data_IF_814600711718
#
_entry.id   IF_814600711718
#
_cell.length_a   1.000
_cell.length_b   1.000
_cell.length_c   1.000
_cell.angle_alpha   90.00
_cell.angle_beta   90.00
_cell.angle_gamma   90.00
#
_symmetry.space_group_name_H-M   'P 1'
#
loop_
_entity.id
_entity.type
_entity.pdbx_description
1 polymer ?
#
# COMPACT_ATOMS: atom_id res chain seq x y z
N UNK A 1 -11.73 -1.26 -25.47
CA UNK A 1 -10.42 -1.88 -24.64
C UNK A 1 -10.35 -3.40 -25.71
N UNK A 2 -8.51 -3.40 -25.94
CA UNK A 2 -8.15 -4.65 -26.88
C UNK A 2 -8.03 -5.63 -25.79
N UNK A 3 -8.13 -6.72 -26.69
CA UNK A 3 -7.74 -7.86 -25.91
C UNK A 3 -6.28 -8.02 -25.17
N UNK A 4 -5.28 -7.74 -25.31
CA UNK A 4 -4.01 -7.34 -25.55
C UNK A 4 -3.81 -6.24 -23.86
N UNK A 5 -4.88 -5.45 -24.11
CA UNK A 5 -4.75 -4.26 -22.89
C UNK A 5 -4.99 -4.81 -22.01
N UNK A 6 -6.36 -5.85 -21.79
CA UNK A 6 -7.20 -6.34 -20.79
C UNK A 6 -5.86 -7.29 -20.40
N UNK A 7 -5.43 -8.50 -21.22
CA UNK A 7 -4.15 -9.11 -20.43
C UNK A 7 -2.96 -8.62 -19.87
N UNK A 8 -2.71 -7.65 -20.21
CA UNK A 8 -1.48 -6.73 -20.00
C UNK A 8 -1.95 -6.35 -18.02
N UNK A 9 -3.24 -6.03 -18.34
CA UNK A 9 -4.07 -5.25 -16.61
C UNK A 9 -3.88 -6.08 -16.25
N UNK A 10 -4.62 -7.76 -16.33
CA UNK A 10 -4.66 -8.72 -15.46
C UNK A 10 -3.71 -9.52 -15.14
N UNK A 11 -2.60 -9.56 -15.88
CA UNK A 11 -0.85 -9.61 -15.27
C UNK A 11 -0.68 -8.87 -14.45
N UNK A 12 -0.49 -7.66 -14.60
CA UNK A 12 -0.15 -6.15 -13.86
C UNK A 12 -0.56 -6.22 -12.39
N UNK A 13 -2.16 -6.96 -12.06
CA UNK A 13 -2.92 -6.84 -11.02
C UNK A 13 -2.20 -8.38 -10.45
N UNK A 14 -1.91 -9.27 -10.85
CA UNK A 14 -2.00 -10.14 -10.51
C UNK A 14 -0.46 -10.20 -9.69
N UNK A 15 0.35 -9.68 -10.50
CA UNK A 15 1.85 -9.12 -10.01
C UNK A 15 1.91 -8.27 -9.08
N UNK A 16 1.33 -7.44 -8.73
CA UNK A 16 1.26 -6.34 -7.63
C UNK A 16 0.31 -7.05 -6.44
N UNK A 17 -0.95 -7.58 -6.91
CA UNK A 17 -1.26 -8.35 -5.67
C UNK A 17 -0.04 -9.19 -5.05
N UNK A 18 0.18 -10.15 -5.43
CA UNK A 18 0.99 -11.48 -4.92
C UNK A 18 2.53 -10.53 -4.23
N UNK A 19 2.95 -8.96 -5.33
CA UNK A 19 4.38 -8.51 -4.21
C UNK A 19 3.23 -7.67 -3.07
N UNK A 20 2.26 -7.13 -2.99
CA UNK A 20 1.33 -6.71 -2.13
C UNK A 20 1.18 -6.85 -0.99
N UNK A 21 0.89 -8.66 -0.93
CA UNK A 21 0.85 -9.65 0.00
C UNK A 21 2.18 -9.61 0.54
N UNK A 22 3.02 -10.14 -0.12
CA UNK A 22 3.96 -10.39 0.37
C UNK A 22 4.93 -9.04 1.42
N UNK A 23 4.85 -8.02 0.93
CA UNK A 23 5.57 -6.73 1.51
C UNK A 23 4.66 -5.73 2.36
N UNK A 24 3.05 -6.23 1.79
CA UNK A 24 2.42 -5.45 2.60
C UNK A 24 1.80 -4.13 2.14
N UNK A 25 2.60 -3.71 1.19
CA UNK A 25 2.52 -2.31 1.02
C UNK A 25 1.19 -1.58 0.46
N UNK A 26 0.47 -2.25 0.18
CA UNK A 26 -1.20 -1.99 -0.26
C UNK A 26 -1.11 -1.60 -2.11
N UNK A 27 -0.37 -2.45 -3.07
CA UNK A 27 -0.13 -2.73 -4.16
C UNK A 27 -0.03 -0.95 -5.00
N UNK A 28 -0.73 -0.34 -4.40
CA UNK A 28 -0.64 1.50 -5.31
C UNK A 28 1.13 1.85 -5.50
N UNK A 29 1.94 1.12 -4.63
CA UNK A 29 3.25 1.52 -5.21
C UNK A 29 3.91 1.00 -6.44
N UNK A 30 3.73 -0.22 -6.69
CA UNK A 30 3.34 -1.28 -7.92
C UNK A 30 2.69 -0.57 -8.37
N UNK A 31 1.48 -0.78 -8.31
CA UNK A 31 0.59 -0.93 -9.87
C UNK A 31 0.64 0.55 -10.09
N UNK A 32 0.57 1.70 -9.61
CA UNK A 32 0.78 3.17 -10.45
C UNK A 32 2.07 3.34 -11.22
N UNK A 33 3.41 2.56 -11.31
CA UNK A 33 4.74 2.65 -11.80
C UNK A 33 4.25 1.89 -12.59
N UNK A 34 3.42 0.65 -12.61
CA UNK A 34 3.09 -0.76 -14.02
C UNK A 34 2.37 0.18 -14.79
N UNK A 35 1.59 0.69 -14.59
CA UNK A 35 0.44 1.48 -15.20
C UNK A 35 0.62 2.17 -15.85
N UNK A 36 1.78 3.52 -15.43
CA UNK A 36 2.68 4.63 -16.02
C UNK A 36 3.38 3.85 -17.53
N UNK A 37 4.28 3.17 -16.77
CA UNK A 37 5.59 3.01 -17.68
C UNK A 37 4.76 1.49 -18.59
N UNK A 38 3.96 0.17 -18.38
CA UNK A 38 3.63 -0.57 -19.29
C UNK A 38 2.49 -0.51 -20.00
N UNK A 39 1.72 0.02 -19.29
CA UNK A 39 -0.06 0.50 -19.95
C UNK A 39 -0.23 1.89 -20.50
N UNK A 40 0.84 2.84 -20.65
CA UNK A 40 0.99 4.00 -21.22
C UNK A 40 0.03 5.07 -20.36
N UNK A 41 -0.26 4.69 -19.41
CA UNK A 41 -1.15 5.46 -18.65
C UNK A 41 -0.50 7.04 -18.28
N UNK A 42 -1.77 8.10 -17.61
CA UNK A 42 -1.32 8.80 -17.11
C UNK A 42 -1.26 9.21 -15.82
N UNK A 43 -0.58 9.70 -15.33
CA UNK A 43 -0.15 9.69 -13.37
C UNK A 43 -1.40 9.75 -12.80
N UNK A 44 -2.10 10.64 -13.36
CA UNK A 44 -3.56 11.01 -12.50
C UNK A 44 -4.32 9.57 -12.99
N UNK A 45 -4.32 9.08 -13.81
CA UNK A 45 -5.18 8.05 -14.57
C UNK A 45 -4.63 6.54 -13.65
N UNK A 46 -3.86 6.17 -13.41
CA UNK A 46 -2.92 5.19 -12.54
C UNK A 46 -3.10 5.18 -11.14
N UNK A 47 -3.01 6.45 -10.92
CA UNK A 47 -3.51 7.12 -9.31
C UNK A 47 -4.86 6.72 -8.93
N UNK A 48 -5.95 7.41 -9.81
CA UNK A 48 -7.01 7.03 -9.46
C UNK A 48 -7.64 5.49 -9.99
N UNK A 49 -6.91 4.76 -10.57
CA UNK A 49 -7.22 3.25 -10.69
C UNK A 49 -6.76 2.74 -9.98
N UNK A 50 -5.60 2.91 -9.05
CA UNK A 50 -4.77 2.50 -8.56
C UNK A 50 -5.89 2.80 -6.80
N UNK A 51 -6.14 3.49 -6.53
CA UNK A 51 -7.62 4.07 -5.37
C UNK A 51 -8.51 3.59 -5.79
N UNK A 52 -9.28 3.41 -6.66
CA UNK A 52 -10.28 2.51 -6.96
C UNK A 52 -10.20 1.09 -6.57
N UNK A 53 -9.28 0.29 -6.68
CA UNK A 53 -8.74 -0.93 -6.71
C UNK A 53 -8.51 -0.92 -5.28
N UNK A 54 -8.17 -0.48 -3.96
CA UNK A 54 -8.38 0.24 -2.79
C UNK A 54 -10.01 -0.08 -2.27
N UNK A 55 -10.56 0.45 -2.99
CA UNK A 55 -11.97 0.55 -2.33
C UNK A 55 -12.50 -0.99 -2.63
N UNK A 56 -12.33 -1.56 -3.46
CA UNK A 56 -12.77 -3.38 -3.09
C UNK A 56 -11.82 -3.69 -2.25
N UNK A 57 -12.35 -4.70 -1.41
CA UNK A 57 -11.98 -5.54 -0.62
C UNK A 57 -10.75 -6.62 -1.32
N UNK A 58 -10.42 -5.94 -2.06
CA UNK A 58 -9.16 -6.57 -2.63
C UNK A 58 -8.11 -7.62 -1.69
N UNK A 59 -7.92 -6.31 -0.53
CA UNK A 59 -6.84 -7.01 0.36
C UNK A 59 -7.31 -8.30 1.37
N UNK A 60 -8.63 -8.54 1.73
CA UNK A 60 -9.14 -8.83 2.75
C UNK A 60 -8.65 -10.35 2.85
N UNK A 61 -8.04 -10.92 1.73
CA UNK A 61 -8.18 -11.99 2.22
C UNK A 61 -6.50 -12.16 2.49
N UNK A 62 -5.64 -11.03 2.40
CA UNK A 62 -4.37 -11.16 2.40
C UNK A 62 -4.44 -10.84 4.26
N UNK A 63 -5.56 -9.56 4.25
CA UNK A 63 -5.19 -9.23 5.74
C UNK A 63 -5.92 -10.37 6.95
N UNK A 64 -6.94 -11.29 6.55
CA UNK A 64 -7.21 -12.68 7.11
C UNK A 64 -6.13 -13.48 7.28
N UNK A 65 -4.98 -13.74 5.84
CA UNK A 65 -3.41 -14.53 6.43
C UNK A 65 -3.54 -14.26 7.76
N UNK A 66 -2.68 -12.92 7.87
CA UNK A 66 -1.91 -11.70 8.70
C UNK A 66 -2.84 -11.94 10.17
N UNK A 67 -4.29 -11.76 9.99
CA UNK A 67 -5.08 -11.61 10.98
C UNK A 67 -5.09 -12.90 11.86
N UNK A 68 -5.41 -14.34 11.19
CA UNK A 68 -5.17 -15.90 11.87
C UNK A 68 -3.95 -15.89 12.75
N UNK A 69 -2.54 -15.29 12.21
CA UNK A 69 -1.30 -15.77 12.40
C UNK A 69 -0.92 -15.00 13.52
N UNK A 70 -2.00 -13.86 13.81
CA UNK A 70 -1.50 -13.13 15.03
C UNK A 70 -0.89 -11.95 14.99
N UNK A 71 -0.41 -11.24 13.44
CA UNK A 71 0.17 -11.01 13.37
C UNK A 71 -0.43 -8.74 12.82
N UNK A 72 -2.11 -8.80 13.60
CA UNK A 72 -2.82 -7.80 12.54
C UNK A 72 -3.53 -7.32 14.22
N UNK A 73 -3.42 -6.48 14.66
CA UNK A 73 -3.72 -5.20 16.04
C UNK A 73 -4.78 -4.74 15.38
N UNK A 74 -6.53 -4.72 15.54
CA UNK A 74 -7.47 -4.37 14.65
C UNK A 74 -7.35 -2.67 15.38
N UNK A 75 -7.38 -2.30 16.58
CA UNK A 75 -7.09 -1.04 17.17
C UNK A 75 -5.96 -0.16 16.56
N UNK A 76 -5.72 -0.39 15.93
CA UNK A 76 -4.12 0.15 15.07
C UNK A 76 -4.52 0.41 14.10
N UNK A 77 -5.31 -0.50 13.14
CA UNK A 77 -6.21 -1.00 11.60
C UNK A 77 -7.33 0.65 11.79
N UNK A 78 -8.42 0.71 12.95
CA UNK A 78 -9.00 1.63 12.77
C UNK A 78 -8.80 2.69 13.13
N UNK A 79 -7.55 3.27 14.19
CA UNK A 79 -6.93 4.26 14.00
C UNK A 79 -6.51 5.22 12.80
N UNK A 80 -5.75 4.17 12.02
CA UNK A 80 -5.06 4.51 11.44
C UNK A 80 -5.66 4.61 9.69
N UNK A 81 -6.91 3.97 9.68
CA UNK A 81 -7.99 3.86 8.79
C UNK A 81 -8.62 5.74 8.87
N UNK A 82 -8.80 5.66 9.85
CA UNK A 82 -9.64 6.97 10.51
C UNK A 82 -8.70 8.39 9.78
N UNK A 83 -7.32 8.38 9.82
CA UNK A 83 -6.40 9.47 9.56
C UNK A 83 -6.28 8.87 7.91
N UNK A 84 -6.12 7.98 7.77
CA UNK A 84 -5.86 7.72 6.43
C UNK A 84 -7.48 7.85 5.07
N UNK A 85 -8.26 8.07 5.84
CA UNK A 85 -9.32 8.90 4.80
C UNK A 85 -8.97 9.93 4.69
N UNK A 86 -8.72 11.02 6.10
CA UNK A 86 -8.72 12.62 6.14
C UNK A 86 -7.53 12.58 5.11
N UNK A 87 -6.61 12.13 5.01
CA UNK A 87 -4.66 12.32 4.42
C UNK A 87 -5.49 11.76 2.97
N UNK A 88 -5.87 11.16 2.57
CA UNK A 88 -6.56 10.90 1.59
C UNK A 88 -7.34 11.80 0.44
N UNK A 89 -8.24 12.16 1.38
CA UNK A 89 -8.85 13.29 0.78
C UNK A 89 -7.91 14.21 0.52
N UNK A 90 -7.32 14.94 1.39
CA UNK A 90 -6.11 16.22 0.90
C UNK A 90 -5.58 15.79 0.19
N UNK A 91 -4.51 14.93 0.22
CA UNK A 91 -3.35 14.61 -0.52
C UNK A 91 -4.18 14.15 -2.10
N UNK A 92 -5.59 13.54 -2.37
CA UNK A 92 -5.93 13.32 -4.01
C UNK A 92 -6.47 15.03 -4.47
N UNK A 93 -7.08 15.46 -3.40
CA UNK A 93 -7.25 17.27 -4.20
C UNK A 93 -6.01 17.88 -4.11
N UNK A 94 -4.90 17.72 -3.71
CA UNK A 94 -3.17 18.47 -4.27
C UNK A 94 -2.81 17.74 -5.11
N UNK A 95 -2.93 16.71 -5.40
CA UNK A 95 -2.20 15.67 -6.85
C UNK A 95 -3.16 16.06 -7.95
N UNK A 96 -4.63 16.47 -7.46
CA UNK A 96 -5.36 16.88 -8.34
C UNK A 96 -5.33 18.51 -9.28
N UNK A 97 -4.63 18.65 -8.18
CA UNK A 97 -4.23 20.71 -8.10
C UNK A 97 -3.17 21.16 -9.36
N UNK A 98 -2.26 20.04 -9.25
CA UNK A 98 -1.10 20.26 -10.02
C UNK A 98 -0.99 18.97 -11.45
N UNK A 99 0.25 19.73 -12.10
CA UNK A 99 0.48 18.85 -13.23
C UNK A 99 0.95 17.37 -12.74
N UNK A 100 -0.06 16.72 -14.29
CA UNK A 100 0.93 15.19 -14.06
C UNK A 100 2.21 14.86 -13.67
N UNK A 101 3.56 15.73 -14.51
CA UNK A 101 4.99 15.62 -14.75
C UNK A 101 5.26 16.04 -13.03
N UNK A 102 4.52 16.55 -12.33
CA UNK A 102 5.13 17.28 -10.72
C UNK A 102 4.42 16.13 -9.77
N UNK A 103 3.09 15.33 -10.20
CA UNK A 103 3.02 14.46 -9.06
C UNK A 103 4.08 13.40 -9.41
N UNK A 104 4.32 12.74 -10.63
CA UNK A 104 4.90 11.50 -11.15
C UNK A 104 6.48 11.89 -10.79
N UNK A 105 7.20 13.08 -10.89
CA UNK A 105 8.07 13.35 -9.83
C UNK A 105 8.63 13.36 -8.58
N UNK A 106 7.46 14.12 -7.80
CA UNK A 106 7.00 13.45 -6.25
C UNK A 106 7.37 11.99 -5.48
N UNK A 107 6.19 11.24 -7.02
CA UNK A 107 5.97 9.85 -6.42
C UNK A 107 7.63 9.35 -6.45
N UNK A 108 8.37 9.72 -7.70
CA UNK A 108 9.54 8.83 -7.84
C UNK A 108 10.49 9.74 -6.19
N UNK A 109 10.47 10.44 -6.66
CA UNK A 109 11.47 11.29 -4.98
C UNK A 109 10.87 10.68 -4.06
N UNK A 110 9.69 10.09 -3.17
CA UNK A 110 9.62 9.23 -2.66
C UNK A 110 10.09 8.40 -2.67
N UNK A 111 9.54 7.29 -3.62
CA UNK A 111 9.65 5.87 -3.48
C UNK A 111 11.52 5.93 -3.22
N UNK A 112 12.27 6.89 -4.05
CA UNK A 112 13.83 6.43 -4.11
C UNK A 112 14.35 6.79 -2.63
N UNK A 113 13.75 7.91 -1.88
CA UNK A 113 14.27 8.30 -0.41
C UNK A 113 13.49 6.81 0.18
N UNK A 114 12.29 6.33 -0.04
CA UNK A 114 11.85 4.76 1.07
C UNK A 114 13.08 3.94 0.66
N UNK A 115 13.30 3.32 -0.48
CA UNK A 115 14.63 2.80 -1.24
C UNK A 115 15.58 2.65 -0.68
N UNK A 116 16.37 4.11 -0.32
CA UNK A 116 17.42 3.96 -0.40
C UNK A 116 17.75 4.02 1.42
N UNK A 117 16.62 4.19 1.93
CA UNK A 117 16.49 4.37 3.48
C UNK A 117 16.35 2.45 3.84
N UNK A 118 15.95 1.50 3.44
CA UNK A 118 15.55 0.52 3.69
C UNK A 118 16.65 0.09 3.11
N UNK A 119 17.67 0.31 2.30
CA UNK A 119 18.55 -0.58 1.53
C UNK A 119 19.86 -0.34 2.75
N UNK A 120 20.34 0.99 2.81
CA UNK A 120 21.24 1.48 3.86
C UNK A 120 20.95 1.34 5.21
N UNK A 121 20.15 2.19 5.90
CA UNK A 121 19.83 2.11 7.06
C UNK A 121 18.78 1.41 7.92
N UNK A 122 18.20 1.00 7.13
CA UNK A 122 17.49 -0.67 8.19
C UNK A 122 18.47 -1.95 8.51
N UNK A 123 19.16 -1.72 10.38
CA UNK A 123 19.05 -2.93 10.74
C UNK A 123 18.19 -3.87 10.48
N UNK A 124 18.78 -4.85 10.49
CA UNK A 124 17.34 -6.25 10.67
C UNK A 124 17.35 -6.56 12.32
N UNK A 125 16.21 -5.88 12.55
CA UNK A 125 15.59 -5.85 13.62
C UNK A 125 15.06 -7.35 13.72
N UNK A 126 15.54 -8.23 15.22
CA UNK A 126 14.81 -9.40 15.51
C UNK A 126 13.39 -9.28 14.92
N UNK A 127 12.72 -10.45 14.40
CA UNK A 127 11.33 -10.74 13.88
C UNK A 127 11.14 -10.94 15.40
N UNK A 128 9.66 -9.67 15.56
CA UNK A 128 8.94 -9.39 16.83
C UNK A 128 8.01 -11.14 17.08
N UNK A 129 8.51 -12.00 17.73
CA UNK A 129 7.70 -13.27 17.89
C UNK A 129 6.25 -12.86 18.28
N UNK A 130 5.70 -14.27 18.11
CA UNK A 130 4.73 -14.07 18.60
C UNK A 130 3.91 -13.56 20.13
N UNK A 131 4.46 -14.19 20.88
CA UNK A 131 4.92 -13.92 22.26
C UNK A 131 5.07 -12.42 22.84
N UNK A 132 5.48 -11.61 21.58
CA UNK A 132 5.81 -10.14 22.15
C UNK A 132 4.59 -9.32 21.78
N UNK A 133 3.88 -9.71 20.74
CA UNK A 133 2.78 -9.05 20.18
C UNK A 133 1.20 -9.38 21.54
N UNK A 134 1.39 -11.05 22.29
CA UNK A 134 0.52 -11.09 23.16
C UNK A 134 0.83 -10.52 24.39
N UNK A 135 1.69 -10.39 24.65
CA UNK A 135 2.51 -9.88 26.08
C UNK A 135 2.23 -8.08 26.05
N UNK A 136 2.39 -7.72 24.87
CA UNK A 136 1.53 -6.44 24.70
C UNK A 136 0.85 -5.72 25.28
N UNK A 137 -0.03 -6.76 24.46
CA UNK A 137 -1.79 -6.92 24.40
C UNK A 137 -2.31 -7.15 26.06
N UNK A 138 -1.73 -7.85 26.41
CA UNK A 138 -2.34 -8.48 28.23
C UNK A 138 -1.66 -7.32 28.87
N UNK A 139 -0.35 -6.44 28.75
CA UNK A 139 -0.03 -5.74 29.61
C UNK A 139 -1.14 -4.10 29.80
N UNK A 140 -1.52 -3.86 28.38
CA UNK A 140 -2.73 -2.99 28.19
C UNK A 140 -3.91 -3.44 28.68
N UNK A 141 -3.99 -4.34 28.73
CA UNK A 141 -5.84 -4.75 29.41
C UNK A 141 -5.37 -5.12 31.07
N UNK A 142 -4.85 -5.36 31.49
CA UNK A 142 -4.68 -5.24 32.88
C UNK A 142 -4.24 -3.82 33.62
N UNK A 143 -4.20 -2.85 32.76
CA UNK A 143 -3.87 -1.83 33.07
C UNK A 143 -5.25 -1.02 33.65
N UNK A 144 -6.23 -0.78 32.79
CA UNK A 144 -7.57 -0.40 33.05
C UNK A 144 -8.35 -0.46 33.77
#
# INVERSE_FOLDING_TARGET
MTASTVVLLLLIGLAAGFLSGLIGIGGGVIIVPALVLLAGFSQKLAQGTSLGLLLLPAGILGVIQYYKQGYLNVNYVILLAMAFVLGSFLGSKLALSISDDKVKKIFAVILLLISLKMLFFDKPKPAQTKDSVTSSTKIQQSGS
#
